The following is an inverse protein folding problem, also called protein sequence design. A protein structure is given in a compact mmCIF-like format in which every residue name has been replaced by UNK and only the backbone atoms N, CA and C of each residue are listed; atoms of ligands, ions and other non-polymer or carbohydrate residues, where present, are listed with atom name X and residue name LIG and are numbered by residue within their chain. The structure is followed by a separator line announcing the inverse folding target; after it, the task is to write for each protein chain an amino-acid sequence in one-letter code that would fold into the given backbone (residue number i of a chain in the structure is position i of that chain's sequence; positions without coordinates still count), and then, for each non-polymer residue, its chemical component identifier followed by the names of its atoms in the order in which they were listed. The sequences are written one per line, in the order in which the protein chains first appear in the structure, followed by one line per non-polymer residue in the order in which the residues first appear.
data_IF_796846338511
#
_entry.id   IF_796846338511
#
_cell.length_a   1.000
_cell.length_b   1.000
_cell.length_c   1.000
_cell.angle_alpha   90.00
_cell.angle_beta   90.00
_cell.angle_gamma   90.00
#
_symmetry.space_group_name_H-M   'P 1'
#
loop_
_entity.id
_entity.type
_entity.pdbx_description
1 polymer ?
#
# COMPACT_ATOMS: atom_id res chain seq x y z
N UNK A 1 3.53 -22.59 -17.07
CA UNK A 1 4.64 -23.36 -17.38
C UNK A 1 6.05 -23.31 -16.46
N UNK A 2 5.77 -24.12 -15.10
CA UNK A 2 6.97 -23.36 -14.65
C UNK A 2 8.78 -24.17 -14.83
N UNK A 3 9.64 -22.67 -14.91
CA UNK A 3 10.68 -23.45 -15.39
C UNK A 3 11.74 -22.89 -14.45
N UNK A 4 12.91 -23.81 -13.74
CA UNK A 4 13.81 -23.59 -12.67
C UNK A 4 14.98 -23.46 -13.38
N UNK A 5 15.41 -22.41 -12.61
CA UNK A 5 17.09 -21.83 -13.10
C UNK A 5 18.09 -22.02 -12.05
N UNK A 6 19.34 -22.17 -12.47
CA UNK A 6 20.68 -21.04 -11.33
C UNK A 6 21.37 -20.14 -11.66
N UNK A 7 20.62 -19.22 -11.15
CA UNK A 7 21.60 -18.06 -11.55
C UNK A 7 23.11 -17.94 -10.23
N UNK A 8 24.25 -17.53 -11.06
CA UNK A 8 25.59 -17.40 -10.10
C UNK A 8 25.71 -15.85 -10.57
N UNK A 9 26.21 -14.88 -9.24
CA UNK A 9 26.51 -13.90 -9.25
C UNK A 9 27.12 -13.36 -8.36
N UNK A 10 28.25 -12.41 -8.08
CA UNK A 10 29.13 -12.28 -7.39
C UNK A 10 28.44 -11.19 -6.18
N UNK A 11 27.06 -10.69 -6.04
CA UNK A 11 26.59 -10.64 -5.30
C UNK A 11 25.35 -10.42 -4.86
N UNK A 12 24.68 -10.48 -3.70
CA UNK A 12 23.46 -10.89 -3.52
C UNK A 12 22.08 -10.07 -4.09
N UNK A 13 22.74 -8.72 -4.20
CA UNK A 13 21.97 -7.44 -4.76
C UNK A 13 21.80 -7.66 -6.27
N UNK A 14 23.14 -8.04 -7.03
CA UNK A 14 22.27 -8.67 -8.42
C UNK A 14 21.48 -9.77 -8.49
N UNK A 15 21.19 -11.01 -7.72
CA UNK A 15 20.62 -11.91 -7.95
C UNK A 15 19.23 -11.63 -7.90
N UNK A 16 18.83 -10.60 -6.52
CA UNK A 16 17.50 -10.03 -6.09
C UNK A 16 16.88 -9.20 -7.17
N UNK A 17 17.99 -8.48 -8.03
CA UNK A 17 17.91 -7.20 -9.18
C UNK A 17 17.62 -7.90 -10.65
N UNK A 18 17.93 -9.41 -10.85
CA UNK A 18 17.67 -10.11 -12.00
C UNK A 18 16.71 -10.99 -11.52
N UNK A 19 15.98 -11.22 -10.84
CA UNK A 19 14.85 -11.96 -10.44
C UNK A 19 13.62 -10.71 -10.51
N UNK A 20 13.79 -9.45 -9.79
CA UNK A 20 12.66 -8.44 -10.03
C UNK A 20 12.93 -7.95 -11.44
N UNK A 21 13.99 -8.32 -12.18
CA UNK A 21 14.00 -8.21 -13.74
C UNK A 21 13.12 -8.77 -14.23
N UNK A 22 12.94 -10.14 -14.05
CA UNK A 22 12.46 -10.82 -14.96
C UNK A 22 10.87 -10.89 -14.73
N UNK A 23 10.33 -10.53 -13.88
CA UNK A 23 9.15 -10.13 -13.14
C UNK A 23 8.43 -8.92 -13.99
N UNK A 24 9.54 -8.10 -14.41
CA UNK A 24 9.25 -6.56 -15.19
C UNK A 24 9.29 -6.83 -16.85
N UNK A 25 9.66 -7.89 -17.24
CA UNK A 25 9.79 -8.52 -18.50
C UNK A 25 8.28 -8.56 -19.17
N UNK A 26 7.51 -9.33 -18.43
CA UNK A 26 6.39 -9.41 -18.67
C UNK A 26 5.47 -9.44 -17.88
N UNK A 27 4.31 -9.37 -17.82
CA UNK A 27 3.08 -10.10 -16.88
C UNK A 27 2.60 -11.06 -16.56
N UNK A 28 3.12 -11.94 -17.70
CA UNK A 28 2.81 -13.45 -17.99
C UNK A 28 4.00 -13.63 -16.96
N UNK A 29 5.12 -13.72 -16.47
CA UNK A 29 6.19 -14.37 -15.64
C UNK A 29 6.05 -13.64 -14.04
N UNK A 30 6.02 -14.73 -13.80
CA UNK A 30 5.65 -14.54 -12.05
C UNK A 30 6.93 -15.43 -11.35
N UNK A 31 8.05 -14.75 -10.55
CA UNK A 31 8.81 -15.75 -9.66
C UNK A 31 7.91 -16.26 -8.56
N UNK A 32 8.09 -17.00 -8.14
CA UNK A 32 7.64 -18.29 -7.74
C UNK A 32 7.98 -18.25 -6.42
N UNK A 33 9.52 -19.01 -6.50
CA UNK A 33 10.29 -19.44 -5.37
C UNK A 33 11.68 -18.86 -5.45
N UNK A 34 12.43 -18.39 -4.60
CA UNK A 34 13.66 -17.92 -5.10
C UNK A 34 14.31 -18.12 -3.40
N UNK A 35 15.68 -19.22 -3.67
CA UNK A 35 16.32 -19.41 -2.86
C UNK A 35 17.64 -19.33 -2.93
N UNK A 36 18.13 -18.19 -2.39
CA UNK A 36 19.31 -18.12 -2.13
C UNK A 36 20.28 -19.03 -1.56
N UNK A 37 20.88 -19.63 -2.42
CA UNK A 37 22.01 -20.81 -1.28
C UNK A 37 23.40 -19.65 -0.89
N UNK A 38 23.73 -20.26 0.37
CA UNK A 38 25.32 -19.84 1.30
C UNK A 38 26.07 -19.46 0.20
N UNK A 39 26.93 -18.62 0.41
CA UNK A 39 27.87 -18.66 -0.49
C UNK A 39 29.24 -20.02 0.11
N UNK A 40 29.28 -20.97 -0.56
CA UNK A 40 30.71 -21.75 -0.25
C UNK A 40 31.72 -21.13 0.35
N UNK A 41 32.41 -20.11 -0.51
CA UNK A 41 33.81 -19.70 0.46
C UNK A 41 33.59 -17.65 -0.33
N UNK A 42 34.28 -17.32 0.24
CA UNK A 42 34.62 -15.68 -0.11
C UNK A 42 34.90 -15.36 -1.60
N UNK A 43 35.33 -15.84 -2.53
CA UNK A 43 35.54 -16.07 -3.83
C UNK A 43 34.34 -16.77 -4.98
N UNK A 44 33.81 -17.56 -4.27
CA UNK A 44 32.60 -18.58 -4.84
C UNK A 44 31.71 -16.78 -5.18
N UNK A 45 30.75 -17.50 -6.33
CA UNK A 45 29.46 -16.92 -7.00
C UNK A 45 28.46 -17.32 -6.02
N UNK A 46 27.64 -16.28 -5.37
CA UNK A 46 26.47 -16.58 -4.85
C UNK A 46 25.89 -17.44 -5.96
N UNK A 47 25.09 -18.72 -5.35
CA UNK A 47 24.15 -18.91 -6.28
C UNK A 47 22.51 -18.60 -6.13
N UNK A 48 21.67 -19.24 -6.91
CA UNK A 48 20.43 -19.37 -6.60
C UNK A 48 19.51 -20.04 -7.57
N UNK A 49 18.63 -20.66 -6.37
CA UNK A 49 18.02 -21.52 -7.57
C UNK A 49 16.18 -20.71 -7.63
N UNK A 50 16.04 -20.19 -8.85
CA UNK A 50 14.45 -19.45 -9.01
C UNK A 50 13.65 -20.14 -10.04
N UNK A 51 12.26 -20.46 -9.26
CA UNK A 51 11.44 -21.10 -10.03
C UNK A 51 10.33 -19.64 -10.42
N UNK A 52 9.97 -19.93 -11.66
CA UNK A 52 9.19 -18.73 -12.35
C UNK A 52 8.39 -19.81 -13.36
N UNK A 53 6.59 -19.15 -12.91
CA UNK A 53 6.19 -19.71 -13.62
C UNK A 53 5.36 -18.52 -14.60
N UNK A 54 5.17 -19.39 -16.17
CA UNK A 54 5.16 -18.63 -17.39
C UNK A 54 3.55 -19.05 -17.39
N UNK A 55 2.80 -18.01 -17.43
CA UNK A 55 1.31 -18.01 -17.70
C UNK A 55 1.48 -17.80 -19.25
N UNK A 56 1.11 -18.78 -20.43
CA UNK A 56 0.53 -18.54 -21.13
C UNK A 56 -0.26 -17.33 -21.21
N UNK A 57 -0.22 -16.46 -21.72
CA UNK A 57 -1.08 -14.70 -21.77
C UNK A 57 -1.74 -15.36 -23.17
N UNK A 58 -2.78 -16.31 -23.00
CA UNK A 58 -4.37 -15.93 -23.52
C UNK A 58 -4.52 -14.46 -23.52
N UNK A 59 -4.20 -13.73 -24.27
CA UNK A 59 -5.09 -12.34 -24.66
C UNK A 59 -6.78 -12.88 -24.24
N UNK A 60 -6.94 -12.84 -22.82
CA UNK A 60 -8.41 -12.78 -22.91
C UNK A 60 -8.66 -12.04 -23.00
N UNK A 61 -9.69 -11.68 -24.06
CA UNK A 61 -10.08 -10.70 -24.21
C UNK A 61 -10.45 -9.36 -23.78
N UNK A 62 -9.79 -8.13 -23.65
CA UNK A 62 -9.99 -6.61 -23.58
C UNK A 62 -11.50 -7.32 -23.02
N UNK A 63 -11.75 -6.76 -21.11
CA UNK A 63 -12.95 -6.20 -21.03
C UNK A 63 -13.34 -5.28 -21.83
N UNK A 64 -14.38 -5.67 -22.27
CA UNK A 64 -15.80 -4.68 -23.47
C UNK A 64 -15.67 -3.27 -22.22
N UNK A 65 -15.24 -2.48 -22.02
CA UNK A 65 -15.70 -1.16 -21.30
C UNK A 65 -17.28 -1.27 -21.75
N UNK A 66 -17.79 -1.79 -20.62
CA UNK A 66 -19.50 -1.78 -20.18
C UNK A 66 -19.43 -0.17 -19.99
N UNK A 67 -20.47 0.38 -20.75
CA UNK A 67 -20.60 1.89 -20.77
C UNK A 67 -20.71 2.06 -18.93
N UNK A 68 -20.28 3.01 -18.95
CA UNK A 68 -20.08 3.00 -17.24
C UNK A 68 -21.45 3.54 -17.07
N UNK A 69 -22.14 3.12 -16.08
CA UNK A 69 -23.20 4.53 -15.30
C UNK A 69 -23.11 6.36 -15.24
N UNK A 70 -23.90 6.63 -15.87
CA UNK A 70 -23.69 8.07 -15.52
C UNK A 70 -23.97 8.81 -14.44
N UNK A 71 -22.90 9.48 -13.91
CA UNK A 71 -23.19 10.10 -12.60
C UNK A 71 -23.98 11.09 -12.93
N UNK A 72 -24.71 10.63 -11.93
CA UNK A 72 -25.89 11.87 -11.01
C UNK A 72 -25.37 13.03 -10.42
N UNK A 73 -25.68 14.37 -10.46
CA UNK A 73 -24.82 14.89 -9.65
C UNK A 73 -25.91 15.34 -8.48
N UNK A 74 -25.19 15.98 -7.83
CA UNK A 74 -26.25 16.59 -6.83
C UNK A 74 -27.01 15.92 -5.08
N UNK A 75 -25.89 16.14 -3.87
CA UNK A 75 -26.28 16.46 -2.67
C UNK A 75 -25.49 17.52 -2.44
N UNK A 76 -25.91 18.94 -1.94
CA UNK A 76 -25.36 19.79 -1.59
C UNK A 76 -24.42 19.23 0.04
N UNK A 77 -23.25 20.00 0.70
CA UNK A 77 -22.85 19.72 1.79
C UNK A 77 -24.06 20.27 2.96
N UNK A 78 -24.32 19.49 3.94
CA UNK A 78 -25.04 19.75 5.34
C UNK A 78 -24.48 20.63 5.74
N UNK A 79 -24.95 21.89 5.65
CA UNK A 79 -24.39 23.10 7.60
C UNK A 79 -24.90 22.72 8.27
N UNK A 80 -23.87 22.03 9.30
CA UNK A 80 -24.00 21.76 10.50
C UNK A 80 -23.96 23.37 11.32
N UNK A 81 -24.90 23.62 12.41
CA UNK A 81 -25.48 24.97 13.05
C UNK A 81 -24.49 25.02 14.22
N UNK A 82 -23.72 26.04 14.20
CA UNK A 82 -22.74 26.52 15.57
C UNK A 82 -23.56 26.80 16.31
N UNK A 83 -23.23 26.30 17.69
CA UNK A 83 -23.90 26.31 19.19
C UNK A 83 -23.99 27.91 19.35
N UNK A 84 -25.14 28.14 20.56
CA UNK A 84 -24.70 29.54 20.92
C UNK A 84 -24.10 30.23 21.96
N UNK A 85 -23.51 31.46 22.31
CA UNK A 85 -22.70 32.29 22.69
C UNK A 85 -23.19 31.83 24.51
N UNK A 86 -22.57 31.50 25.42
CA UNK A 86 -22.80 31.29 26.60
C UNK A 86 -23.28 32.43 27.59
N UNK A 87 -24.33 32.50 28.15
CA UNK A 87 -24.81 33.40 29.26
C UNK A 87 -23.37 33.92 30.05
N UNK A 88 -22.88 34.89 30.22
CA UNK A 88 -22.51 35.60 31.24
C UNK A 88 -23.44 35.57 32.67
N UNK A 89 -22.71 35.14 33.95
CA UNK A 89 -22.82 35.33 35.42
C UNK A 89 -23.51 36.45 35.90
N UNK A 90 -24.43 36.74 35.99
CA UNK A 90 -24.88 38.01 36.31
C UNK A 90 -24.50 37.97 37.92
N UNK A 91 -23.71 39.04 38.58
CA UNK A 91 -23.18 39.28 39.75
C UNK A 91 -24.54 39.21 40.80
N UNK A 92 -24.06 38.85 42.13
CA UNK A 92 -24.97 38.28 43.03
C UNK A 92 -24.91 39.60 44.17
N UNK A 93 -26.01 39.75 44.39
CA UNK A 93 -26.54 40.70 45.86
C UNK A 93 -25.75 41.23 46.87
N UNK A 94 -24.91 42.33 46.96
CA UNK A 94 -24.27 42.48 47.82
C UNK A 94 -25.01 41.86 49.50
N UNK A 95 -24.40 41.40 50.40
CA UNK A 95 -25.21 41.16 51.55
C UNK A 95 -24.07 42.14 52.57
N UNK A 96 -24.84 42.81 53.17
CA UNK A 96 -24.74 44.26 53.86
C UNK A 96 -23.79 43.40 55.43
N UNK A 97 -22.86 43.95 55.88
CA UNK A 97 -22.40 43.41 56.86
C UNK A 97 -22.92 43.81 58.15
N UNK A 98 -23.28 43.34 59.39
CA UNK A 98 -24.14 44.23 60.49
C UNK A 98 -22.69 44.60 60.96
N UNK A 99 -22.94 45.85 61.90
CA UNK A 99 -21.76 46.25 62.34
C UNK A 99 -22.25 46.58 63.95
N UNK A 100 -21.42 45.46 64.76
CA UNK A 100 -21.65 45.27 65.97
C UNK A 100 -19.66 45.16 66.58
N UNK A 101 -19.31 44.84 67.46
CA UNK A 101 -19.69 46.33 68.74
C UNK A 101 -18.15 46.56 69.67
#
# INVERSE_FOLDING_TARGET
IVFSFELAAEDKGKLIAAAAGMEKLSPAVVVTSLNILPRRSKDAPFVCSLEVTVYESTAAAAPEASPAPSPSPSAAPSVVPSPPPAATPRPAPAKKKPKGA
#
